data_IF_245438281089
#
_entry.id   IF_245438281089
#
_cell.length_a   1.000
_cell.length_b   1.000
_cell.length_c   1.000
_cell.angle_alpha   90.00
_cell.angle_beta   90.00
_cell.angle_gamma   90.00
#
_symmetry.space_group_name_H-M   'P 1'
#
loop_
_entity.id
_entity.type
_entity.pdbx_description
1 polymer ?
#
# COMPACT_ATOMS: atom_id res chain seq x y z
N UNK A 1 4.05 18.36 -59.44
CA UNK A 1 3.18 17.69 -59.44
C UNK A 1 2.57 18.02 -57.67
N UNK A 2 0.81 18.90 -57.79
CA UNK A 2 -0.01 19.44 -56.84
C UNK A 2 -0.35 18.37 -56.83
N UNK A 3 -0.28 17.42 -55.54
CA UNK A 3 -1.41 16.65 -54.71
C UNK A 3 -2.35 17.24 -53.58
N UNK A 4 -3.56 16.87 -54.41
CA UNK A 4 -4.66 17.47 -53.68
C UNK A 4 -5.03 17.02 -52.03
N UNK A 5 -5.49 17.89 -51.33
CA UNK A 5 -6.00 18.22 -49.77
C UNK A 5 -7.54 17.84 -49.60
N UNK A 6 -8.25 16.61 -49.29
CA UNK A 6 -9.35 16.48 -49.13
C UNK A 6 -9.49 17.12 -47.85
N UNK A 7 -10.95 18.25 -48.08
CA UNK A 7 -11.84 19.11 -46.93
C UNK A 7 -12.43 17.73 -46.03
N UNK A 8 -11.68 17.22 -44.88
CA UNK A 8 -12.70 16.50 -43.96
C UNK A 8 -13.56 17.59 -43.25
N UNK A 9 -15.38 17.32 -43.45
CA UNK A 9 -16.11 18.14 -43.16
C UNK A 9 -16.17 17.45 -41.73
N UNK A 10 -15.95 18.05 -40.39
CA UNK A 10 -16.67 17.67 -39.16
C UNK A 10 -17.81 18.42 -38.98
N UNK A 11 -18.80 17.30 -38.96
CA UNK A 11 -20.48 17.30 -38.69
C UNK A 11 -20.18 17.20 -36.77
N UNK A 12 -20.53 18.67 -36.57
CA UNK A 12 -20.74 18.72 -35.06
C UNK A 12 -22.07 17.83 -34.29
N UNK A 13 -21.47 16.72 -33.86
CA UNK A 13 -22.82 15.62 -32.78
C UNK A 13 -22.80 16.45 -31.47
N UNK A 14 -23.83 17.32 -31.06
CA UNK A 14 -23.54 17.94 -29.56
C UNK A 14 -24.68 15.89 -29.49
N UNK A 15 -24.26 15.34 -28.69
CA UNK A 15 -25.33 14.09 -27.80
C UNK A 15 -24.75 14.63 -26.38
N UNK A 16 -26.05 15.38 -25.90
CA UNK A 16 -26.59 15.48 -24.67
C UNK A 16 -26.85 14.50 -23.83
N UNK A 17 -25.90 14.14 -23.66
CA UNK A 17 -25.90 13.08 -22.78
C UNK A 17 -26.20 13.13 -21.23
N UNK A 18 -27.56 13.25 -20.81
CA UNK A 18 -28.06 13.75 -19.67
C UNK A 18 -27.57 12.30 -18.65
N UNK A 19 -26.02 12.40 -18.37
CA UNK A 19 -25.74 11.53 -17.47
C UNK A 19 -26.69 11.32 -15.40
N UNK A 20 -27.47 10.67 -15.87
CA UNK A 20 -28.23 10.37 -14.42
C UNK A 20 -27.66 9.95 -13.70
N UNK A 21 -27.16 11.26 -12.70
CA UNK A 21 -26.28 10.45 -11.60
C UNK A 21 -27.09 9.44 -10.40
N UNK A 22 -27.07 8.48 -10.36
CA UNK A 22 -28.19 7.74 -9.72
C UNK A 22 -27.33 7.35 -7.84
N UNK A 23 -27.92 8.61 -7.29
CA UNK A 23 -27.43 8.79 -6.21
C UNK A 23 -27.50 7.35 -5.50
N UNK A 24 -26.50 6.77 -5.15
CA UNK A 24 -26.93 5.24 -4.37
C UNK A 24 -26.40 5.66 -3.04
N UNK A 25 -27.20 6.07 -2.31
CA UNK A 25 -27.62 6.00 -1.28
C UNK A 25 -26.70 5.02 -0.41
N UNK A 26 -25.97 5.90 0.49
CA UNK A 26 -24.57 4.96 1.53
C UNK A 26 -25.42 4.37 2.34
N UNK A 27 -25.50 3.13 2.43
CA UNK A 27 -25.73 2.11 3.18
C UNK A 27 -24.88 2.52 5.23
N UNK A 28 -26.14 3.05 5.98
CA UNK A 28 -25.40 3.12 7.09
C UNK A 28 -25.18 1.93 7.66
N UNK A 29 -24.14 2.08 8.53
CA UNK A 29 -23.42 0.48 9.09
C UNK A 29 -24.32 0.71 10.57
N UNK A 30 -25.06 -0.84 10.31
CA UNK A 30 -25.52 -1.11 12.11
C UNK A 30 -24.50 -0.89 13.41
N UNK A 31 -25.14 0.48 13.82
CA UNK A 31 -24.36 0.29 15.29
C UNK A 31 -23.61 -0.82 16.09
N UNK A 32 -24.67 -1.47 15.83
CA UNK A 32 -24.59 -2.79 16.54
C UNK A 32 -23.45 -3.76 16.60
N UNK A 33 -22.55 -3.65 15.12
CA UNK A 33 -21.36 -4.18 14.93
C UNK A 33 -20.12 -2.97 15.21
N UNK A 34 -20.46 -1.57 15.35
CA UNK A 34 -19.25 -1.16 15.75
C UNK A 34 -19.30 -1.46 17.35
N UNK A 35 -20.36 -1.56 18.14
CA UNK A 35 -20.23 -2.16 19.72
C UNK A 35 -19.91 -3.23 20.13
N UNK A 36 -20.24 -4.37 19.13
CA UNK A 36 -19.72 -5.67 19.27
C UNK A 36 -18.23 -5.71 19.03
N UNK A 37 -17.54 -4.99 17.81
CA UNK A 37 -16.25 -5.11 17.70
C UNK A 37 -15.75 -4.48 19.00
N UNK A 38 -16.27 -3.12 19.78
CA UNK A 38 -15.41 -2.82 20.77
C UNK A 38 -15.43 -2.91 21.80
N UNK A 39 -16.80 -4.05 22.02
CA UNK A 39 -16.43 -4.98 23.02
C UNK A 39 -15.57 -5.99 23.38
N UNK A 40 -15.06 -6.66 22.26
CA UNK A 40 -14.41 -7.93 21.39
C UNK A 40 -13.03 -7.47 22.05
N UNK A 41 -12.37 -6.41 21.21
CA UNK A 41 -11.28 -5.54 21.26
C UNK A 41 -10.46 -5.37 22.51
N UNK A 42 -11.41 -5.82 23.53
CA UNK A 42 -11.04 -5.52 25.00
C UNK A 42 -10.79 -7.01 25.97
N UNK A 43 -10.48 -7.54 25.09
CA UNK A 43 -10.02 -9.19 25.19
C UNK A 43 -8.44 -9.18 25.60
N UNK A 44 -7.95 -9.93 26.46
CA UNK A 44 -6.66 -10.58 26.91
C UNK A 44 -6.54 -11.41 25.99
N UNK A 45 -7.30 -12.64 25.04
CA UNK A 45 -7.06 -13.17 24.76
C UNK A 45 -6.73 -13.23 23.18
N UNK A 46 -5.43 -13.37 22.45
CA UNK A 46 -4.82 -13.21 20.80
C UNK A 46 -6.17 -13.59 20.15
N UNK A 47 -6.40 -14.70 20.11
CA UNK A 47 -7.28 -15.30 19.37
C UNK A 47 -8.25 -15.29 19.22
N UNK A 48 -8.98 -14.75 20.19
CA UNK A 48 -10.10 -13.75 20.59
C UNK A 48 -10.18 -12.57 19.39
N UNK A 49 -8.89 -11.30 19.91
CA UNK A 49 -8.74 -10.21 19.18
C UNK A 49 -8.72 -10.62 18.07
N UNK A 50 -7.86 -11.63 17.10
CA UNK A 50 -7.69 -12.08 15.87
C UNK A 50 -9.02 -12.04 15.26
N UNK A 51 -9.87 -13.45 15.70
CA UNK A 51 -11.25 -13.52 15.71
C UNK A 51 -12.35 -12.21 15.24
N UNK A 52 -12.20 -11.08 16.42
CA UNK A 52 -12.74 -10.20 16.05
C UNK A 52 -12.48 -8.66 15.29
N UNK A 53 -11.47 -8.83 14.87
CA UNK A 53 -10.97 -8.31 13.87
C UNK A 53 -11.11 -8.56 12.36
N UNK A 54 -11.01 -9.89 12.09
CA UNK A 54 -11.54 -10.42 10.79
C UNK A 54 -13.26 -10.59 10.53
N UNK A 55 -13.49 -10.65 11.97
CA UNK A 55 -15.50 -10.41 11.69
C UNK A 55 -15.30 -8.82 11.49
N UNK A 56 -15.04 -7.82 12.08
CA UNK A 56 -15.61 -6.78 11.82
C UNK A 56 -14.70 -6.33 9.95
N UNK A 57 -13.82 -6.62 10.05
CA UNK A 57 -13.39 -6.58 8.61
C UNK A 57 -14.31 -7.37 7.55
N UNK A 58 -14.60 -8.69 7.59
CA UNK A 58 -15.60 -8.91 6.61
C UNK A 58 -16.89 -8.58 6.80
N UNK A 59 -17.44 -8.32 7.97
CA UNK A 59 -18.53 -7.45 8.06
C UNK A 59 -19.12 -6.05 7.54
N UNK A 60 -17.81 -5.43 7.55
CA UNK A 60 -17.41 -3.64 7.08
C UNK A 60 -17.32 -3.75 5.84
N UNK A 61 -16.79 -4.84 5.13
CA UNK A 61 -15.88 -4.51 3.69
C UNK A 61 -16.83 -4.08 2.51
N UNK A 62 -18.11 -4.24 2.60
CA UNK A 62 -18.95 -3.82 1.39
C UNK A 62 -18.92 -2.47 2.07
N UNK A 63 -19.11 -1.42 3.04
CA UNK A 63 -19.21 -0.14 3.20
C UNK A 63 -17.79 0.80 3.01
N UNK A 64 -18.38 1.84 2.15
CA UNK A 64 -17.04 2.96 2.09
C UNK A 64 -17.03 3.74 2.72
N UNK A 65 -17.20 3.71 3.96
CA UNK A 65 -17.42 4.67 4.68
C UNK A 65 -16.58 5.00 5.37
N UNK A 66 -15.83 6.47 5.90
CA UNK A 66 -14.75 7.02 6.58
C UNK A 66 -14.38 6.54 8.25
N UNK A 67 -16.31 6.49 8.67
CA UNK A 67 -16.26 6.49 10.04
C UNK A 67 -16.06 5.07 9.93
N UNK A 68 -16.06 4.08 9.34
CA UNK A 68 -15.76 2.73 9.68
C UNK A 68 -14.38 2.65 9.91
N UNK A 69 -13.53 3.13 8.91
CA UNK A 69 -11.72 2.63 9.05
C UNK A 69 -11.20 3.99 10.36
N UNK A 70 -12.08 4.97 10.44
CA UNK A 70 -11.60 5.71 11.30
C UNK A 70 -11.48 5.12 13.03
N UNK A 71 -12.92 4.30 13.49
CA UNK A 71 -13.39 3.39 14.49
C UNK A 71 -12.97 2.17 14.10
N UNK A 72 -12.35 1.33 13.40
CA UNK A 72 -11.67 0.41 13.23
C UNK A 72 -10.27 1.17 13.58
N UNK A 73 -9.61 1.76 13.48
CA UNK A 73 -8.16 2.11 13.45
C UNK A 73 -8.18 2.72 14.95
N UNK A 74 -9.51 3.51 15.74
CA UNK A 74 -9.03 3.87 16.74
C UNK A 74 -9.35 2.69 18.14
N UNK A 75 -10.64 1.82 17.86
CA UNK A 75 -10.09 0.55 18.69
C UNK A 75 -9.54 -0.25 18.13
N UNK A 76 -8.60 -0.08 17.51
CA UNK A 76 -7.62 -1.57 17.51
C UNK A 76 -7.00 -2.04 18.70
N UNK A 77 -7.15 -3.36 18.07
CA UNK A 77 -6.51 -3.90 19.49
C UNK A 77 -4.87 -4.03 19.59
N UNK A 78 -4.50 -2.92 20.80
CA UNK A 78 -3.54 -2.44 20.97
C UNK A 78 -2.14 -3.82 21.33
N UNK A 79 -3.01 -4.96 21.67
CA UNK A 79 -2.05 -5.87 21.98
C UNK A 79 -1.72 -6.93 20.79
N UNK A 80 -2.61 -7.06 20.18
CA UNK A 80 -2.72 -7.21 18.71
C UNK A 80 -1.88 -6.45 17.63
N UNK A 81 -1.51 -5.06 17.57
CA UNK A 81 -1.13 -4.04 17.37
C UNK A 81 0.57 -4.23 17.64
N UNK A 82 1.17 -4.62 19.08
CA UNK A 82 2.12 -5.01 19.78
C UNK A 82 2.62 -5.99 19.18
N UNK A 83 1.64 -7.43 18.75
CA UNK A 83 2.12 -8.59 18.26
C UNK A 83 2.65 -8.61 16.75
N UNK A 84 2.54 -7.51 15.77
CA UNK A 84 2.81 -7.19 14.69
C UNK A 84 4.19 -6.60 14.57
N UNK A 85 3.91 -5.15 15.64
CA UNK A 85 5.86 -4.62 15.58
C UNK A 85 6.53 -5.82 16.03
N UNK A 86 6.24 -6.41 16.83
CA UNK A 86 7.48 -7.92 17.75
C UNK A 86 7.40 -8.94 16.08
N UNK A 87 6.16 -8.94 15.91
CA UNK A 87 6.60 -10.57 14.54
C UNK A 87 7.01 -10.06 13.47
N UNK A 88 6.68 -8.68 13.06
CA UNK A 88 7.47 -8.38 11.83
C UNK A 88 8.58 -8.37 11.79
N UNK A 89 9.71 -8.16 12.68
CA UNK A 89 11.15 -7.89 12.91
C UNK A 89 11.86 -9.10 13.19
N UNK A 90 10.74 -10.70 13.61
CA UNK A 90 11.63 -11.73 13.87
C UNK A 90 11.41 -12.57 12.58
N UNK A 91 12.28 -13.84 12.19
CA UNK A 91 12.21 -14.56 11.14
C UNK A 91 10.93 -15.48 11.06
N UNK A 92 10.83 -15.95 9.71
CA UNK A 92 9.52 -16.40 9.27
C UNK A 92 9.22 -18.25 9.92
N UNK A 93 10.27 -18.40 10.08
CA UNK A 93 10.28 -20.08 10.85
C UNK A 93 9.79 -19.90 12.70
N UNK A 94 9.19 -18.88 12.82
CA UNK A 94 9.04 -18.26 13.95
C UNK A 94 7.53 -19.13 13.99
N UNK A 95 6.58 -19.73 15.12
CA UNK A 95 5.72 -20.31 15.24
C UNK A 95 4.58 -18.86 14.95
N UNK A 96 3.44 -19.42 14.47
CA UNK A 96 2.34 -18.11 14.08
C UNK A 96 3.06 -16.69 13.30
N UNK A 97 4.07 -16.91 12.94
CA UNK A 97 4.66 -15.73 11.96
C UNK A 97 3.82 -15.63 10.55
N UNK A 98 3.57 -16.61 9.99
CA UNK A 98 2.50 -16.56 9.14
C UNK A 98 0.99 -16.13 9.13
N UNK A 99 0.76 -16.47 9.97
CA UNK A 99 -1.13 -16.24 10.44
C UNK A 99 -0.45 -14.77 10.93
N UNK A 100 0.55 -14.07 11.98
CA UNK A 100 0.29 -12.74 11.81
C UNK A 100 0.51 -11.77 10.73
N UNK A 101 1.35 -11.93 9.87
CA UNK A 101 1.80 -11.77 8.25
C UNK A 101 0.36 -11.80 7.52
N UNK A 102 -0.23 -12.63 7.48
CA UNK A 102 -1.49 -12.76 6.72
C UNK A 102 -2.64 -11.42 7.17
N UNK A 103 -2.42 -11.62 8.54
CA UNK A 103 -3.51 -10.97 9.08
C UNK A 103 -3.10 -9.18 9.29
N UNK A 104 -2.13 -9.23 9.54
CA UNK A 104 -1.55 -7.32 9.54
C UNK A 104 -1.33 -7.05 7.70
N UNK A 105 -1.74 -8.37 7.06
CA UNK A 105 -1.75 -7.72 5.40
C UNK A 105 -3.09 -7.47 5.31
N UNK A 106 -4.25 -7.89 5.92
CA UNK A 106 -5.65 -7.89 5.59
C UNK A 106 -5.77 -6.92 6.60
N UNK A 107 -5.29 -6.23 7.45
CA UNK A 107 -5.43 -4.97 8.30
C UNK A 107 -4.92 -3.77 7.21
N UNK A 108 -3.45 -4.18 6.98
CA UNK A 108 -3.30 -3.52 5.72
C UNK A 108 -3.97 -2.96 4.54
N UNK A 109 -4.80 -4.02 4.18
CA UNK A 109 -5.73 -3.81 3.06
C UNK A 109 -6.82 -3.32 3.01
N UNK A 110 -7.57 -3.69 4.27
CA UNK A 110 -8.27 -2.76 4.84
C UNK A 110 -8.37 -1.68 5.20
N UNK A 111 -7.80 -1.30 5.80
CA UNK A 111 -7.24 0.51 5.99
C UNK A 111 -7.46 1.15 4.81
N UNK A 112 -6.07 0.87 4.12
CA UNK A 112 -6.46 1.29 2.68
C UNK A 112 -7.08 0.89 1.49
N UNK A 113 -7.96 0.06 1.57
CA UNK A 113 -8.86 -0.40 0.46
C UNK A 113 -9.27 1.03 -0.43
N UNK A 114 -9.67 2.33 0.08
CA UNK A 114 -10.08 3.06 -0.16
C UNK A 114 -9.31 4.78 0.12
N UNK A 115 -9.16 5.65 -1.03
CA UNK A 115 -8.77 6.74 -0.38
C UNK A 115 -10.09 7.82 -0.06
N UNK A 116 -10.21 8.33 0.71
CA UNK A 116 -10.55 9.14 1.09
C UNK A 116 -10.45 10.53 1.86
N UNK A 117 -10.21 11.43 1.55
CA UNK A 117 -9.90 12.54 1.84
C UNK A 117 -10.17 12.71 3.24
N UNK A 118 -11.11 12.20 4.20
CA UNK A 118 -11.55 12.79 5.24
C UNK A 118 -11.27 12.06 6.51
N UNK A 119 -10.51 11.38 5.93
CA UNK A 119 -9.15 10.21 7.34
C UNK A 119 -8.84 10.70 8.04
N UNK A 120 -9.36 11.69 9.49
CA UNK A 120 -8.71 12.33 10.33
C UNK A 120 -7.95 11.50 11.45
N UNK A 121 -7.70 10.47 10.92
CA UNK A 121 -6.93 9.07 11.94
C UNK A 121 -6.11 9.09 10.70
N UNK A 122 -4.88 8.82 11.89
CA UNK A 122 -3.83 8.13 11.36
C UNK A 122 -3.33 6.73 11.11
N UNK A 123 -3.75 6.39 10.01
CA UNK A 123 -3.17 4.98 9.98
C UNK A 123 -1.62 4.38 9.73
N UNK A 124 -1.06 5.55 9.52
CA UNK A 124 0.28 5.19 9.13
C UNK A 124 1.11 4.28 10.26
N UNK A 125 0.86 4.40 11.14
CA UNK A 125 1.57 3.34 12.38
C UNK A 125 1.35 1.88 12.03
N UNK A 126 0.47 1.25 10.67
CA UNK A 126 0.35 0.28 10.17
C UNK A 126 1.26 -0.22 9.03
N UNK A 127 1.92 1.24 8.07
CA UNK A 127 2.67 1.02 7.38
C UNK A 127 4.00 0.18 7.81
N UNK A 128 4.62 0.37 8.86
CA UNK A 128 6.19 -0.09 8.88
C UNK A 128 5.96 -1.33 9.15
N UNK A 129 5.24 -2.10 10.10
CA UNK A 129 5.04 -3.40 10.34
C UNK A 129 4.61 -4.50 9.52
N UNK A 130 3.96 -3.43 8.20
CA UNK A 130 3.43 -4.13 7.15
C UNK A 130 4.86 -4.21 5.97
N UNK A 131 5.52 -3.19 5.66
CA UNK A 131 6.73 -2.97 5.07
C UNK A 131 7.86 -4.18 5.44
N UNK A 132 8.00 -4.55 7.05
CA UNK A 132 9.00 -5.53 7.52
C UNK A 132 8.36 -6.97 7.34
N UNK A 133 7.04 -6.77 7.23
CA UNK A 133 6.90 -8.34 6.72
C UNK A 133 6.76 -8.60 5.26
N UNK A 134 7.14 -7.85 4.23
CA UNK A 134 7.30 -7.92 3.28
C UNK A 134 8.93 -8.17 2.90
N UNK A 135 9.84 -7.94 3.75
CA UNK A 135 11.24 -7.83 3.57
C UNK A 135 11.96 -9.11 3.64
N UNK A 136 10.73 -10.00 4.69
CA UNK A 136 10.97 -11.17 5.25
C UNK A 136 11.00 -12.20 4.02
N UNK A 137 11.98 -13.17 3.71
CA UNK A 137 11.66 -14.19 2.86
C UNK A 137 10.45 -14.97 3.41
N UNK A 138 9.51 -15.38 2.42
CA UNK A 138 8.43 -16.90 3.00
C UNK A 138 9.04 -17.60 2.03
N UNK A 139 9.10 -18.87 1.94
CA UNK A 139 9.27 -20.27 1.10
C UNK A 139 7.41 -20.12 0.93
N UNK A 140 6.28 -19.34 1.33
CA UNK A 140 4.92 -19.39 0.96
C UNK A 140 4.45 -18.07 0.49
N UNK A 141 4.07 -17.37 -0.37
CA UNK A 141 3.17 -16.43 -1.65
C UNK A 141 2.15 -16.88 -0.91
N UNK A 142 1.31 -15.97 -0.01
CA UNK A 142 0.07 -16.28 0.71
C UNK A 142 -0.84 -14.91 0.57
N UNK A 143 -0.34 -14.04 0.24
CA UNK A 143 -0.77 -13.02 -0.42
C UNK A 143 -1.36 -12.47 -1.84
N UNK A 144 -2.26 -11.80 -2.08
CA UNK A 144 -2.95 -11.18 -3.33
C UNK A 144 -1.79 -9.86 -3.19
N UNK A 145 -1.01 -9.86 -4.57
CA UNK A 145 -0.43 -8.78 -5.26
C UNK A 145 -1.27 -7.48 -5.53
N UNK A 146 -2.82 -7.70 -5.93
CA UNK A 146 -3.35 -6.75 -6.88
C UNK A 146 -3.62 -6.16 -5.34
N UNK A 147 -4.64 -6.72 -4.65
CA UNK A 147 -5.08 -6.10 -3.23
C UNK A 147 -4.57 -5.21 -2.77
N UNK A 148 -2.87 -5.73 -2.65
CA UNK A 148 -1.48 -4.99 -1.86
C UNK A 148 -1.74 -3.69 -2.54
N UNK A 149 -1.07 -3.75 -3.53
CA UNK A 149 -0.51 -2.71 -4.68
C UNK A 149 -1.85 -1.53 -4.74
N UNK A 150 -3.13 -1.96 -5.06
CA UNK A 150 -4.22 -0.89 -4.53
C UNK A 150 -4.22 -0.20 -3.74
N UNK A 151 -4.13 -0.86 -2.53
CA UNK A 151 -4.03 -0.22 -1.16
C UNK A 151 -3.11 0.54 -0.76
N UNK A 152 -1.56 0.52 -1.25
CA UNK A 152 -0.40 1.24 -1.47
C UNK A 152 -0.45 2.28 -2.32
N UNK A 153 -1.36 2.37 -3.70
CA UNK A 153 -1.26 4.01 -4.18
C UNK A 153 -2.71 4.06 -3.47
N UNK A 154 -3.72 3.68 -2.63
CA UNK A 154 -4.56 4.58 -2.36
C UNK A 154 -3.82 5.10 -0.23
N UNK A 155 -2.65 4.33 -0.08
CA UNK A 155 -1.62 4.56 1.14
C UNK A 155 -1.11 5.75 1.06
N UNK A 156 -0.49 6.05 -0.71
CA UNK A 156 0.50 6.98 -0.68
C UNK A 156 -0.13 8.17 -1.47
N UNK A 157 -1.56 8.22 -1.14
CA UNK A 157 -2.12 10.08 -1.92
C UNK A 157 -1.83 10.78 -0.93
N UNK A 158 -1.26 10.23 0.36
CA UNK A 158 -1.04 10.73 1.70
C UNK A 158 0.30 11.00 0.94
N UNK A 159 0.63 12.17 0.78
CA UNK A 159 2.17 12.21 0.40
C UNK A 159 3.58 12.20 2.07
N UNK A 160 2.68 11.93 3.05
CA UNK A 160 3.13 11.66 4.21
C UNK A 160 3.65 10.19 4.09
N UNK A 161 2.88 9.59 3.72
CA UNK A 161 3.17 8.01 3.74
C UNK A 161 4.12 7.89 2.94
N UNK A 162 4.77 8.22 1.97
CA UNK A 162 4.91 7.89 0.59
C UNK A 162 6.86 7.88 1.49
N UNK A 163 7.32 8.22 2.05
CA UNK A 163 8.66 8.31 2.46
C UNK A 163 8.66 6.79 3.40
N UNK A 164 8.22 6.46 4.07
CA UNK A 164 7.96 5.08 4.66
C UNK A 164 8.70 3.68 3.23
N UNK A 165 7.45 3.69 1.71
CA UNK A 165 7.92 3.29 0.69
C UNK A 165 9.46 3.15 0.02
N UNK A 166 9.52 4.55 0.53
CA UNK A 166 10.98 5.02 -0.17
C UNK A 166 12.19 4.46 1.18
N UNK A 167 11.82 4.79 2.22
CA UNK A 167 12.93 4.11 3.15
C UNK A 167 13.27 3.15 3.31
N UNK A 168 12.44 2.36 2.70
CA UNK A 168 12.48 0.62 3.41
C UNK A 168 12.43 -0.20 1.66
N UNK A 169 12.82 0.80 0.67
CA UNK A 169 12.51 -0.29 -0.66
C UNK A 169 11.34 -0.76 -1.04
N UNK A 170 10.57 -0.34 -0.85
CA UNK A 170 9.47 -0.87 -1.23
C UNK A 170 9.20 -2.11 -2.47
N UNK A 171 9.38 -1.07 -3.28
CA UNK A 171 9.00 -1.91 -4.89
C UNK A 171 10.11 -2.85 -4.99
N UNK A 172 11.38 -2.68 -4.47
CA UNK A 172 12.15 -3.61 -4.47
C UNK A 172 12.14 -5.45 -4.16
N UNK A 173 11.22 -5.27 -2.72
CA UNK A 173 10.99 -6.19 -1.78
C UNK A 173 9.65 -6.59 -2.35
N UNK A 174 8.82 -5.85 -2.27
CA UNK A 174 7.48 -6.33 -3.32
C UNK A 174 7.41 -7.03 -4.42
N UNK A 175 8.41 -6.38 -5.38
CA UNK A 175 8.95 -7.39 -6.43
C UNK A 175 9.75 -8.61 -5.98
N UNK A 176 10.56 -8.82 -5.26
CA UNK A 176 11.24 -10.06 -4.86
C UNK A 176 10.16 -10.90 -4.01
N UNK A 177 9.49 -10.31 -3.27
CA UNK A 177 8.56 -11.08 -2.51
C UNK A 177 7.22 -11.80 -3.02
N UNK A 178 6.80 -11.62 -4.61
CA UNK A 178 5.78 -11.47 -5.79
C UNK A 178 6.70 -12.29 -6.58
N UNK A 179 7.71 -12.35 -6.74
CA UNK A 179 8.44 -13.22 -7.87
C UNK A 179 7.88 -14.91 -7.95
N UNK A 180 7.71 -15.34 -9.01
CA UNK A 180 7.34 -14.79 -10.58
C UNK A 180 5.58 -14.81 -10.49
N UNK A 181 4.84 -14.85 -9.31
CA UNK A 181 3.29 -14.56 -9.61
C UNK A 181 3.03 -12.63 -9.85
N UNK A 182 4.23 -12.24 -10.08
CA UNK A 182 3.79 -10.60 -10.18
C UNK A 182 3.96 -10.22 -11.77
N UNK A 183 3.86 -10.62 -12.49
CA UNK A 183 3.61 -10.66 -14.30
C UNK A 183 2.37 -9.96 -14.74
N UNK A 184 1.44 -10.10 -13.82
CA UNK A 184 -0.01 -9.47 -13.58
C UNK A 184 -0.26 -8.18 -13.44
N UNK A 185 0.58 -7.75 -12.36
CA UNK A 185 0.97 -6.45 -11.98
C UNK A 185 1.98 -5.71 -12.33
N UNK A 186 2.79 -6.09 -12.54
CA UNK A 186 4.17 -5.30 -13.35
C UNK A 186 4.12 -3.91 -13.41
N UNK A 187 3.29 -3.27 -15.01
CA UNK A 187 2.80 -2.44 -15.14
C UNK A 187 2.23 -1.56 -14.20
N UNK A 188 1.67 -1.85 -13.44
CA UNK A 188 1.02 -1.33 -11.89
C UNK A 188 1.73 -1.09 -11.04
N UNK A 189 2.77 -1.83 -11.39
CA UNK A 189 3.90 -1.66 -10.09
C UNK A 189 5.03 -0.29 -10.58
N UNK A 190 5.59 -0.53 -11.65
CA UNK A 190 5.66 0.32 -12.37
C UNK A 190 5.14 2.14 -12.79
N UNK A 191 3.91 1.79 -12.54
CA UNK A 191 3.56 2.98 -12.41
C UNK A 191 3.36 3.73 -10.81
N UNK A 192 3.36 2.71 -10.00
CA UNK A 192 3.72 2.83 -8.44
C UNK A 192 4.66 3.44 -8.18
N UNK A 193 5.93 2.61 -9.17
CA UNK A 193 6.77 3.15 -8.45
C UNK A 193 7.75 4.50 -9.29
N UNK A 194 6.52 5.35 -10.33
CA UNK A 194 7.24 6.42 -10.85
C UNK A 194 6.35 7.47 -9.44
N UNK A 195 4.95 7.64 -9.15
CA UNK A 195 4.06 7.83 -8.35
C UNK A 195 5.22 7.96 -6.57
N UNK A 196 5.71 6.79 -6.49
CA UNK A 196 6.28 6.93 -5.21
C UNK A 196 7.60 7.63 -5.16
N UNK A 197 8.13 7.59 -5.94
CA UNK A 197 9.83 8.49 -6.55
C UNK A 197 9.44 9.64 -7.10
N UNK A 198 8.52 10.00 -7.35
CA UNK A 198 8.20 11.25 -7.88
C UNK A 198 8.74 12.60 -6.67
N UNK A 199 9.48 13.63 -7.20
CA UNK A 199 10.27 14.20 -6.00
C UNK A 199 9.07 15.57 -5.72
N UNK A 200 8.49 16.13 -6.43
CA UNK A 200 7.87 17.19 -6.84
C UNK A 200 6.88 17.13 -5.31
N UNK A 201 6.90 16.09 -4.40
CA UNK A 201 5.76 16.09 -3.57
C UNK A 201 6.81 15.09 -2.41
N UNK A 202 8.01 15.22 -2.51
CA UNK A 202 8.64 14.81 -1.03
C UNK A 202 9.78 15.85 -0.11
N UNK A 203 9.20 15.58 1.02
CA UNK A 203 10.20 16.10 1.59
C UNK A 203 11.43 15.48 2.09
N UNK A 204 12.76 15.94 1.73
CA UNK A 204 14.04 15.58 2.03
C UNK A 204 14.18 14.97 3.90
N UNK A 205 13.58 15.97 4.64
CA UNK A 205 13.52 15.58 6.16
C UNK A 205 13.24 14.74 6.63
N UNK A 206 12.44 14.16 5.74
CA UNK A 206 11.53 12.58 6.11
C UNK A 206 12.67 11.61 5.35
N UNK A 207 13.73 11.49 4.50
CA UNK A 207 14.13 10.75 3.52
C UNK A 207 15.55 10.71 5.13
N UNK A 208 16.16 9.01 4.51
CA UNK A 208 17.20 8.77 5.73
C UNK A 208 18.33 8.42 4.45
N UNK A 209 19.15 9.05 4.25
CA UNK A 209 20.04 9.22 3.22
C UNK A 209 20.73 7.33 3.71
N UNK A 210 21.25 7.07 4.90
CA UNK A 210 21.72 5.71 5.22
C UNK A 210 20.94 4.50 4.67
N UNK A 211 19.65 4.92 4.75
CA UNK A 211 18.72 3.82 3.96
C UNK A 211 18.48 3.84 3.10
N UNK A 212 18.43 4.75 2.15
CA UNK A 212 18.93 5.26 0.91
C UNK A 212 19.72 4.59 0.38
N UNK A 213 21.27 4.58 0.60
CA UNK A 213 22.83 4.31 0.55
C UNK A 213 22.81 2.16 0.53
N UNK A 214 22.08 1.82 1.61
CA UNK A 214 21.55 0.61 1.60
C UNK A 214 20.80 -0.13 0.91
N UNK A 215 19.98 0.50 0.27
CA UNK A 215 18.44 0.38 -0.71
C UNK A 215 19.31 -0.32 -1.77
N UNK A 216 20.12 1.34 -2.32
CA UNK A 216 20.68 1.15 -3.43
C UNK A 216 22.19 0.08 -3.68
N UNK A 217 23.03 -0.23 -2.58
CA UNK A 217 23.82 -1.70 -2.37
C UNK A 217 23.24 -2.61 -2.31
N UNK A 218 21.73 -2.90 -1.84
CA UNK A 218 20.93 -4.07 -2.15
C UNK A 218 20.46 -4.44 -3.47
N UNK A 219 20.02 -3.38 -4.34
CA UNK A 219 19.61 -3.78 -5.58
C UNK A 219 20.80 -3.82 -6.40
N UNK A 220 21.81 -2.75 -6.30
CA UNK A 220 23.28 -3.43 -7.03
C UNK A 220 23.43 -4.89 -7.07
N UNK A 221 23.62 -5.26 -5.83
CA UNK A 221 24.05 -6.39 -5.09
C UNK A 221 23.16 -7.65 -6.12
N UNK A 222 21.88 -7.26 -6.14
CA UNK A 222 20.87 -8.27 -6.97
C UNK A 222 20.60 -8.08 -8.85
N UNK A 223 21.40 -6.81 -9.04
CA UNK A 223 20.67 -6.84 -10.08
C UNK A 223 21.43 -7.85 -11.13
N UNK A 224 22.11 -8.93 -10.87
CA UNK A 224 22.36 -9.99 -12.07
C UNK A 224 21.35 -11.20 -11.80
N UNK A 225 20.26 -10.81 -10.80
CA UNK A 225 19.19 -12.07 -11.03
C UNK A 225 18.36 -11.91 -11.55
N UNK A 226 17.87 -10.97 -11.48
CA UNK A 226 16.22 -9.87 -12.39
C UNK A 226 16.81 -9.19 -13.64
N UNK A 227 17.49 -8.77 -14.29
CA UNK A 227 18.27 -7.19 -14.51
C UNK A 227 17.60 -6.12 -15.43
N UNK A 228 16.71 -6.07 -15.79
CA UNK A 228 15.90 -4.92 -16.75
C UNK A 228 15.17 -4.67 -15.75
N UNK A 229 13.86 -5.26 -14.67
CA UNK A 229 12.91 -5.24 -13.96
C UNK A 229 13.31 -4.00 -12.72
N UNK A 230 14.97 -4.81 -12.05
CA UNK A 230 15.47 -4.20 -10.86
C UNK A 230 16.17 -2.69 -11.39
N UNK A 231 17.01 -3.12 -12.91
CA UNK A 231 17.20 -1.96 -13.34
C UNK A 231 16.13 -0.56 -13.68
N UNK A 232 15.17 -0.82 -14.11
CA UNK A 232 14.11 -0.07 -13.82
C UNK A 232 13.84 0.64 -12.54
N UNK A 233 13.92 -0.28 -11.77
CA UNK A 233 13.86 0.15 -9.98
C UNK A 233 14.82 0.88 -9.43
N UNK A 234 15.98 0.44 -9.64
CA UNK A 234 17.05 1.30 -9.50
C UNK A 234 17.37 3.04 -10.55
N UNK A 235 16.97 2.59 -11.87
CA UNK A 235 16.94 3.94 -12.12
C UNK A 235 15.77 5.43 -11.53
N UNK A 236 14.72 4.47 -11.15
CA UNK A 236 13.76 5.35 -10.77
C UNK A 236 14.72 5.99 -9.16
N UNK A 237 14.97 4.64 -8.26
CA UNK A 237 15.98 5.60 -7.14
C UNK A 237 16.63 6.41 -7.80
N UNK A 238 17.48 6.57 -8.58
CA UNK A 238 18.81 7.28 -8.75
C UNK A 238 18.09 8.74 -9.35
N UNK A 239 16.45 8.62 -10.15
CA UNK A 239 16.34 9.93 -10.35
C UNK A 239 15.66 10.84 -9.12
N UNK A 240 15.42 10.12 -7.68
CA UNK A 240 15.36 10.92 -7.06
C UNK A 240 16.28 11.46 -6.08
N UNK A 241 17.55 10.82 -5.81
CA UNK A 241 18.73 11.31 -5.29
C UNK A 241 19.02 12.73 -5.98
N UNK A 242 18.97 13.36 -7.23
CA UNK A 242 19.91 14.58 -7.60
C UNK A 242 18.40 15.68 -6.76
N UNK A 243 17.28 15.72 -7.48
CA UNK A 243 16.19 16.27 -6.88
C UNK A 243 16.06 16.90 -5.44
N UNK A 244 16.24 15.45 -4.21
CA UNK A 244 16.51 15.68 -3.32
C UNK A 244 18.12 16.50 -2.87
N UNK A 245 18.95 16.59 -3.47
CA UNK A 245 20.22 17.25 -3.46
C UNK A 245 20.95 16.24 -2.48
N UNK A 246 20.62 15.14 -2.64
CA UNK A 246 21.43 13.77 -1.97
C UNK A 246 23.06 13.18 -2.35
N UNK A 247 23.09 13.44 -3.57
CA UNK A 247 24.37 13.17 -4.20
C UNK A 247 25.53 13.60 -3.14
N UNK A 248 25.99 14.64 -2.16
CA UNK A 248 26.86 14.17 -1.51
C UNK A 248 26.75 13.26 0.03
N UNK A 249 25.81 12.48 0.17
CA UNK A 249 25.52 11.90 1.02
C UNK A 249 25.11 10.50 0.90
N UNK A 250 24.68 9.92 -0.24
CA UNK A 250 25.00 8.46 -0.87
C UNK A 250 26.03 8.29 -1.43
#
# INVERSE_FOLDING_TARGET
MLEDREEINVEDVNEDDDDEEDDEEEEEIPDERIEDYITNTTSTDISTLISAVRKFMSETKKYKNYVVNSEFIIFFPRQLYRRFEEMSTLDANVTGYLEMKVLCSDVFIFIFRHFDEFIEVDGSSFIEPFLNFLKTPDPYVVLNPTDILDSIINCIEDDSNKFFFVNENFIYHFYKYFFPPIQNVKDDLYDCSLYIYDDSKLDRNHLSPAKLTKNIQEMMANFHIASEDIGEMLLATFHLIPNLNLIDEI
#
